data_IF_932260265121
#
_entry.id   IF_932260265121
#
_cell.length_a   1.000
_cell.length_b   1.000
_cell.length_c   1.000
_cell.angle_alpha   90.00
_cell.angle_beta   90.00
_cell.angle_gamma   90.00
#
_symmetry.space_group_name_H-M   'P 1'
#
loop_
_entity.id
_entity.type
_entity.pdbx_description
1 polymer ?
#
# COMPACT_ATOMS: atom_id res chain seq x y z
N UNK A 1 7.60 -20.27 1.64
CA UNK A 1 6.18 -19.44 1.56
C UNK A 1 5.62 -19.51 -0.17
N UNK A 2 4.82 -19.47 -0.25
CA UNK A 2 4.20 -19.50 -1.56
C UNK A 2 3.20 -18.11 -2.15
N UNK A 3 3.27 -16.87 -2.85
CA UNK A 3 3.15 -15.71 -3.26
C UNK A 3 2.83 -15.50 -4.33
N UNK A 4 1.66 -15.19 -5.00
CA UNK A 4 1.59 -14.72 -6.61
C UNK A 4 2.14 -13.42 -5.91
N UNK A 5 1.75 -12.39 -5.27
CA UNK A 5 1.96 -10.69 -4.65
C UNK A 5 3.75 -10.16 -5.37
N UNK A 6 3.72 -8.95 -5.31
CA UNK A 6 4.89 -8.45 -4.35
C UNK A 6 5.23 -8.71 -3.49
N UNK A 7 6.73 -8.90 -3.16
CA UNK A 7 6.78 -9.43 -1.89
C UNK A 7 7.08 -7.81 -0.70
N UNK A 8 6.40 -8.32 0.83
CA UNK A 8 6.19 -7.07 1.91
C UNK A 8 4.90 -6.71 1.36
N UNK A 9 3.65 -7.67 0.85
CA UNK A 9 2.67 -7.52 1.14
C UNK A 9 1.88 -6.10 1.06
N UNK A 10 0.65 -5.71 1.27
CA UNK A 10 -0.36 -4.23 1.07
C UNK A 10 0.81 -3.09 1.96
N UNK A 11 1.18 -3.81 3.17
CA UNK A 11 2.05 -2.46 4.14
C UNK A 11 3.22 -2.26 3.25
N UNK A 12 3.75 -2.66 2.88
CA UNK A 12 5.25 -1.94 1.97
C UNK A 12 3.79 -0.97 0.31
N UNK A 13 3.27 -2.00 0.06
CA UNK A 13 3.21 -1.66 -1.28
C UNK A 13 2.42 -0.82 -1.65
N UNK A 14 0.84 -0.85 -1.11
CA UNK A 14 -0.66 -0.33 -1.43
C UNK A 14 -1.23 0.21 0.23
N UNK A 15 -0.55 0.25 1.42
CA UNK A 15 -0.78 0.71 2.27
C UNK A 15 0.00 1.40 3.21
N UNK A 16 0.76 0.48 5.00
CA UNK A 16 1.11 1.69 5.63
C UNK A 16 2.51 2.72 4.90
N UNK A 17 3.18 2.00 4.22
CA UNK A 17 4.62 2.72 3.68
C UNK A 17 3.88 4.00 2.65
N UNK A 18 3.35 3.78 1.96
CA UNK A 18 2.91 4.65 1.01
C UNK A 18 1.82 5.89 2.02
N UNK A 19 1.47 5.41 2.68
CA UNK A 19 0.04 6.08 3.58
C UNK A 19 1.26 6.90 4.61
N UNK A 20 2.09 6.64 5.10
CA UNK A 20 2.78 7.28 6.04
C UNK A 20 3.77 7.98 5.01
N UNK A 21 4.07 8.07 4.41
CA UNK A 21 4.91 8.76 3.83
C UNK A 21 4.34 10.16 2.99
N UNK A 22 2.82 10.30 2.52
CA UNK A 22 2.39 11.10 2.47
C UNK A 22 1.65 11.93 3.48
N UNK A 23 0.87 10.92 4.85
CA UNK A 23 1.03 11.84 5.78
C UNK A 23 1.80 12.77 6.22
N UNK A 24 3.24 12.52 6.40
CA UNK A 24 4.39 13.42 6.86
C UNK A 24 4.18 14.49 5.99
N UNK A 25 4.41 14.35 4.54
CA UNK A 25 4.22 15.13 3.72
C UNK A 25 2.97 16.18 4.27
N UNK A 26 1.83 16.03 4.16
CA UNK A 26 0.93 16.76 4.72
C UNK A 26 0.27 17.49 5.52
N UNK A 27 1.17 16.62 7.03
CA UNK A 27 1.88 17.18 7.84
C UNK A 27 2.82 18.32 8.09
N UNK A 28 3.73 18.10 7.05
CA UNK A 28 4.59 19.50 6.82
C UNK A 28 3.70 20.93 6.60
N UNK A 29 2.90 20.52 5.53
CA UNK A 29 1.85 21.62 4.93
C UNK A 29 0.97 22.15 5.58
N UNK A 30 0.43 21.46 6.71
CA UNK A 30 0.06 21.72 7.41
C UNK A 30 0.78 22.61 8.64
N UNK A 31 1.96 22.74 9.29
CA UNK A 31 2.57 22.99 10.31
C UNK A 31 3.30 24.67 9.45
N UNK A 32 3.51 24.41 7.96
CA UNK A 32 3.84 25.58 7.49
C UNK A 32 2.54 26.67 7.06
N UNK A 33 1.05 26.11 7.37
CA UNK A 33 -0.05 27.04 7.23
C UNK A 33 -0.36 27.21 8.69
N UNK A 34 0.04 26.69 9.53
CA UNK A 34 0.14 27.12 10.68
C UNK A 34 1.21 28.08 11.24
N UNK A 35 2.19 28.40 10.27
CA UNK A 35 3.35 29.07 11.23
C UNK A 35 3.09 30.48 12.19
N UNK A 36 2.03 30.89 12.04
CA UNK A 36 1.67 32.30 12.04
C UNK A 36 1.30 31.78 14.03
N UNK A 37 1.08 30.84 14.46
CA UNK A 37 0.33 30.48 15.34
C UNK A 37 1.66 30.62 16.35
N UNK A 38 2.83 30.29 15.75
CA UNK A 38 4.33 30.56 16.53
C UNK A 38 4.79 31.82 16.17
N UNK A 39 4.13 32.99 15.86
CA UNK A 39 4.62 33.98 15.51
C UNK A 39 5.50 34.13 13.96
N UNK A 40 5.50 33.41 13.30
CA UNK A 40 6.26 33.33 11.90
C UNK A 40 5.32 33.46 11.25
N UNK A 41 5.51 34.83 10.17
CA UNK A 41 5.16 35.07 9.46
C UNK A 41 5.48 35.07 7.82
N UNK A 42 4.50 34.58 6.90
CA UNK A 42 4.46 33.84 5.62
C UNK A 42 4.28 34.90 4.70
N UNK A 43 5.10 35.08 3.77
CA UNK A 43 4.52 36.48 2.60
C UNK A 43 3.39 35.84 1.47
N UNK A 44 3.36 33.92 1.41
CA UNK A 44 2.55 33.28 0.55
C UNK A 44 2.14 32.18 1.28
N UNK A 45 1.12 31.70 0.81
CA UNK A 45 0.48 30.00 1.07
C UNK A 45 1.68 29.13 0.45
N UNK A 46 1.88 27.75 1.36
CA UNK A 46 2.81 26.81 0.87
C UNK A 46 1.74 26.67 -0.50
N UNK A 47 2.98 26.36 -1.59
CA UNK A 47 3.12 25.41 -2.77
C UNK A 47 3.39 24.09 -2.81
N UNK A 48 2.26 22.95 -3.07
CA UNK A 48 2.68 21.66 -2.80
C UNK A 48 2.95 20.86 -4.37
N UNK A 49 4.19 20.81 -4.85
CA UNK A 49 4.81 19.90 -5.85
C UNK A 49 4.31 18.33 -5.62
N UNK A 50 2.79 17.83 -5.47
CA UNK A 50 2.52 16.70 -6.07
C UNK A 50 3.66 15.88 -6.53
N UNK A 51 4.13 15.84 -7.66
CA UNK A 51 5.10 15.06 -8.06
C UNK A 51 6.01 14.88 -7.03
N UNK A 52 6.80 15.71 -6.75
CA UNK A 52 7.90 15.56 -5.91
C UNK A 52 8.09 14.98 -4.41
N UNK A 53 6.72 15.32 -4.07
CA UNK A 53 5.45 14.11 -2.90
C UNK A 53 5.56 12.74 -2.98
N UNK A 54 5.02 12.43 -4.29
CA UNK A 54 5.06 10.79 -4.92
C UNK A 54 6.22 10.50 -5.15
N UNK A 55 7.38 11.49 -5.71
CA UNK A 55 8.62 10.86 -5.88
C UNK A 55 9.27 10.40 -4.64
N UNK A 56 9.18 11.47 -3.31
CA UNK A 56 10.06 11.07 -2.64
C UNK A 56 9.24 9.57 -1.93
N UNK A 57 7.81 9.43 -2.13
CA UNK A 57 6.80 8.20 -1.06
C UNK A 57 7.34 7.00 -1.84
N UNK A 58 7.38 7.03 -3.73
CA UNK A 58 7.98 5.88 -4.58
C UNK A 58 9.78 5.63 -3.53
N UNK A 59 10.41 6.62 -3.32
CA UNK A 59 11.89 6.55 -2.89
C UNK A 59 11.93 5.67 -1.58
N UNK A 60 11.27 6.08 -0.62
CA UNK A 60 11.24 5.43 0.86
C UNK A 60 10.28 3.97 0.42
N UNK A 61 9.45 3.80 0.10
CA UNK A 61 9.12 2.27 -0.14
C UNK A 61 10.29 1.89 -1.02
N UNK A 62 10.97 2.63 -2.37
CA UNK A 62 12.00 1.26 -2.63
C UNK A 62 13.49 1.36 -2.02
N UNK A 63 13.75 2.23 -0.81
CA UNK A 63 14.42 1.72 -0.02
C UNK A 63 14.61 0.89 1.31
N UNK A 64 13.29 0.44 1.52
CA UNK A 64 12.51 -0.72 2.75
C UNK A 64 12.35 -1.93 1.72
N UNK A 65 11.89 -1.77 0.27
CA UNK A 65 11.83 -2.82 -0.76
C UNK A 65 12.56 -4.27 -0.38
N UNK A 66 13.96 -3.87 -0.70
CA UNK A 66 15.05 -4.99 -0.53
C UNK A 66 14.97 -6.06 1.14
N UNK A 67 14.43 -5.20 1.80
CA UNK A 67 14.57 -6.12 2.88
C UNK A 67 13.30 -6.85 3.09
N UNK A 68 12.19 -6.58 2.61
CA UNK A 68 11.08 -7.43 2.79
C UNK A 68 11.20 -8.30 1.45
N UNK A 69 12.11 -7.86 0.27
CA UNK A 69 12.22 -8.90 -0.65
C UNK A 69 11.97 -10.63 -0.52
N UNK A 70 11.38 -11.09 -1.64
CA UNK A 70 11.76 -12.84 -2.05
C UNK A 70 12.51 -13.16 -1.65
N UNK A 71 14.07 -12.12 -2.50
CA UNK A 71 15.35 -12.87 -2.29
C UNK A 71 15.89 -12.51 -1.11
N UNK A 72 15.49 -11.72 0.04
CA UNK A 72 16.09 -11.52 1.36
C UNK A 72 15.18 -12.48 2.04
N UNK A 73 13.79 -13.41 1.93
CA UNK A 73 13.26 -14.61 2.33
C UNK A 73 13.61 -15.61 1.88
N UNK A 74 14.66 -15.73 0.64
CA UNK A 74 15.43 -16.92 0.24
C UNK A 74 16.57 -16.63 0.81
N UNK A 75 17.64 -15.86 1.34
CA UNK A 75 18.75 -15.35 1.89
C UNK A 75 18.56 -16.12 3.55
N UNK A 76 17.56 -15.92 4.08
CA UNK A 76 17.07 -16.35 5.26
C UNK A 76 16.85 -17.75 5.22
N UNK A 77 16.61 -18.92 4.47
CA UNK A 77 17.22 -19.62 3.79
C UNK A 77 15.44 -20.30 4.08
N UNK A 78 14.34 -19.55 3.67
CA UNK A 78 13.05 -19.84 3.03
C UNK A 78 12.95 -20.25 1.86
N UNK A 79 12.17 -21.52 1.56
CA UNK A 79 12.02 -21.83 0.14
C UNK A 79 10.87 -20.84 -0.39
N UNK A 80 11.03 -20.04 -1.11
CA UNK A 80 9.91 -18.91 -2.09
C UNK A 80 9.95 -19.19 -3.26
N UNK A 81 8.20 -20.02 -3.23
CA UNK A 81 7.26 -19.96 -4.97
C UNK A 81 6.47 -19.28 -5.21
N UNK A 82 7.25 -18.45 -5.70
CA UNK A 82 5.85 -17.30 -6.71
C UNK A 82 5.08 -17.60 -7.93
N UNK A 83 4.28 -17.71 -6.98
CA UNK A 83 2.98 -18.39 -7.77
C UNK A 83 2.03 -18.41 -6.93
N UNK A 84 0.17 -18.45 -6.96
CA UNK A 84 -0.67 -18.85 -6.86
C UNK A 84 -0.71 -19.87 -6.27
N UNK A 85 -1.17 -20.29 -4.55
CA UNK A 85 -0.93 -21.50 -4.16
C UNK A 85 -2.69 -22.13 -3.86
N UNK A 86 -2.61 -23.27 -3.97
CA UNK A 86 -4.17 -23.99 -3.83
C UNK A 86 -3.96 -25.30 -3.07
N UNK A 87 -5.01 -25.48 -1.76
CA UNK A 87 -4.84 -26.74 -1.24
C UNK A 87 -5.44 -27.72 -2.08
N UNK A 88 -4.64 -28.61 -1.84
CA UNK A 88 -4.94 -29.92 -2.95
C UNK A 88 -5.66 -30.75 -2.04
N UNK A 89 -5.31 -30.97 -0.66
CA UNK A 89 -5.86 -32.00 0.23
C UNK A 89 -5.24 -31.44 1.82
N UNK A 90 -5.19 -32.19 2.98
CA UNK A 90 -5.05 -31.97 4.00
C UNK A 90 -4.19 -31.91 4.30
N UNK A 91 -3.22 -32.39 3.76
CA UNK A 91 -1.45 -32.16 3.76
C UNK A 91 -0.58 -31.57 2.40
N UNK A 92 -1.10 -31.14 1.64
CA UNK A 92 -1.33 -31.09 0.45
C UNK A 92 -1.60 -29.74 -0.41
N UNK A 93 -0.89 -28.85 -1.20
CA UNK A 93 -1.34 -27.66 -2.00
C UNK A 93 -0.77 -27.44 -3.04
N UNK A 94 -0.66 -26.96 -3.89
CA UNK A 94 -0.29 -26.91 -5.12
C UNK A 94 0.28 -25.57 -5.70
N UNK A 95 1.45 -25.30 -6.77
CA UNK A 95 2.31 -24.23 -6.79
C UNK A 95 2.19 -24.64 -8.22
N UNK A 96 2.29 -23.21 -9.44
CA UNK A 96 2.88 -23.48 -10.47
C UNK A 96 2.88 -25.18 -10.94
N UNK A 97 1.66 -25.96 -10.67
CA UNK A 97 1.49 -27.45 -11.49
C UNK A 97 2.64 -28.49 -10.48
N UNK A 98 3.44 -27.71 -9.44
CA UNK A 98 4.09 -28.03 -8.37
C UNK A 98 3.16 -28.69 -7.17
N UNK A 99 3.15 -30.01 -6.90
CA UNK A 99 2.53 -30.77 -5.70
C UNK A 99 4.04 -30.27 -4.22
N UNK A 100 3.31 -29.38 -3.45
CA UNK A 100 4.13 -29.39 -2.01
C UNK A 100 3.17 -30.05 -0.81
N UNK A 101 3.90 -30.90 -0.30
CA UNK A 101 3.69 -31.41 0.98
C UNK A 101 4.24 -30.61 2.07
N UNK A 102 3.21 -30.69 3.40
CA UNK A 102 2.94 -29.66 4.73
C UNK A 102 2.94 -30.47 5.72
N UNK A 103 3.11 -30.28 6.97
CA UNK A 103 2.61 -30.91 8.17
C UNK A 103 1.71 -29.53 9.41
N UNK A 104 2.15 -28.72 8.56
CA UNK A 104 0.97 -27.63 9.29
C UNK A 104 1.41 -26.21 7.77
N UNK A 105 -0.20 -25.73 7.61
CA UNK A 105 -0.09 -24.36 7.22
C UNK A 105 -0.52 -22.99 7.64
N UNK A 106 -0.16 -22.10 7.63
CA UNK A 106 -0.58 -20.87 7.96
C UNK A 106 -0.96 -19.65 6.50
N UNK A 107 -2.44 -19.73 6.50
CA UNK A 107 -3.03 -18.96 5.53
C UNK A 107 -2.45 -17.44 5.96
N UNK A 108 -2.13 -16.97 5.15
CA UNK A 108 -1.69 -15.56 5.04
C UNK A 108 -1.86 -14.76 4.08
N UNK A 109 -3.11 -14.82 3.59
CA UNK A 109 -3.37 -13.96 2.06
C UNK A 109 -3.45 -12.64 2.04
N UNK A 110 -3.95 -11.72 3.20
CA UNK A 110 -3.95 -10.65 3.49
C UNK A 110 -5.82 -10.30 3.42
N UNK A 111 -5.93 -9.63 2.76
CA UNK A 111 -7.58 -8.77 2.55
C UNK A 111 -7.32 -8.05 1.48
N UNK A 112 -8.86 -7.42 0.74
CA UNK A 112 -8.57 -6.78 0.09
C UNK A 112 -9.64 -5.74 -0.08
N UNK A 113 -9.67 -4.54 -0.86
CA UNK A 113 -11.00 -3.57 -0.60
C UNK A 113 -11.98 -4.05 -1.11
N UNK A 114 -13.07 -4.14 0.29
CA UNK A 114 -14.60 -4.24 -0.13
C UNK A 114 -15.04 -2.90 -0.55
N UNK A 115 -15.75 -3.42 -1.77
CA UNK A 115 -16.67 -2.02 -2.30
C UNK A 115 -18.16 -2.37 -1.82
N UNK A 116 -18.62 -1.07 -1.53
CA UNK A 116 -20.56 -1.33 -0.87
C UNK A 116 -21.12 -1.44 -2.49
N UNK A 117 -22.48 -2.04 -1.85
CA UNK A 117 -22.94 -2.06 -3.03
C UNK A 117 -23.93 -1.11 -3.30
N UNK A 118 -23.28 0.02 -3.97
CA UNK A 118 -24.44 1.10 -4.43
C UNK A 118 -24.57 1.42 -5.73
N UNK A 119 -25.91 1.77 -5.99
CA UNK A 119 -26.13 1.48 -7.37
C UNK A 119 -25.28 2.76 -8.50
N UNK A 120 -24.81 1.89 -9.60
CA UNK A 120 -23.32 2.95 -10.56
C UNK A 120 -21.98 3.11 -9.92
N UNK A 121 -22.19 2.33 -8.66
CA UNK A 121 -20.48 2.61 -7.75
C UNK A 121 -19.90 1.76 -9.30
N UNK A 122 -20.20 0.31 -9.61
CA UNK A 122 -19.61 -0.06 -10.53
C UNK A 122 -19.45 0.02 -12.19
N UNK A 123 -20.11 1.77 -12.28
CA UNK A 123 -20.21 2.05 -13.70
C UNK A 123 -18.84 3.15 -14.06
N UNK A 124 -18.78 3.43 -12.56
CA UNK A 124 -17.78 4.63 -12.63
C UNK A 124 -16.25 4.29 -12.13
N UNK A 125 -15.32 5.28 -12.63
CA UNK A 125 -13.71 5.34 -12.18
C UNK A 125 -14.05 5.36 -10.75
N UNK A 126 -13.36 4.37 -10.17
CA UNK A 126 -13.28 4.57 -8.28
C UNK A 126 -11.89 4.64 -8.10
N UNK A 127 -11.10 4.81 -6.92
CA UNK A 127 -10.04 4.60 -6.16
C UNK A 127 -10.41 3.89 -5.15
N UNK A 128 -9.13 2.75 -4.83
CA UNK A 128 -8.98 2.25 -3.50
C UNK A 128 -7.84 2.35 -2.76
N UNK A 129 -7.54 2.37 -1.86
CA UNK A 129 -5.80 1.83 -1.40
C UNK A 129 -4.73 1.17 -2.28
N UNK A 130 -5.18 0.60 -3.17
CA UNK A 130 -4.39 0.01 -4.09
C UNK A 130 -4.10 0.56 -5.67
N UNK A 131 -5.17 1.93 -5.50
CA UNK A 131 -4.36 2.70 -6.64
C UNK A 131 -4.15 3.92 -6.12
N UNK A 132 -4.58 4.99 -5.08
CA UNK A 132 -4.26 6.23 -4.63
C UNK A 132 -2.78 6.57 -4.68
N UNK A 133 -2.47 5.47 -4.37
CA UNK A 133 -0.72 5.92 -4.24
C UNK A 133 -0.26 5.90 -5.51
N UNK A 134 -0.40 5.36 -6.62
CA UNK A 134 -0.45 5.82 -8.26
C UNK A 134 -0.71 6.95 -8.85
N UNK A 135 -1.49 7.82 -7.95
CA UNK A 135 -1.82 9.28 -8.71
C UNK A 135 -0.58 9.98 -9.21
N UNK A 136 -0.71 10.30 -10.76
CA UNK A 136 0.33 11.41 -10.85
C UNK A 136 0.43 12.94 -10.76
N UNK A 137 -0.95 13.17 -10.72
CA UNK A 137 -1.82 14.05 -10.44
C UNK A 137 -2.57 14.71 -8.91
N UNK A 138 -2.50 15.76 -8.01
CA UNK A 138 -3.45 15.80 -7.42
C UNK A 138 -4.80 16.09 -6.97
N UNK A 139 -5.93 15.42 -7.24
CA UNK A 139 -6.99 15.53 -7.57
C UNK A 139 -7.79 17.12 -6.67
N UNK A 140 -8.64 18.03 -7.95
CA UNK A 140 -8.83 19.23 -7.29
C UNK A 140 -9.35 19.05 -6.06
N UNK A 141 -10.39 17.87 -6.42
CA UNK A 141 -11.46 17.37 -5.09
C UNK A 141 -11.80 16.04 -5.13
N UNK A 142 -11.98 15.41 -3.96
CA UNK A 142 -11.89 13.64 -3.68
C UNK A 142 -12.49 13.81 -2.64
N UNK A 143 -13.79 12.58 -3.14
CA UNK A 143 -14.61 11.88 -2.41
C UNK A 143 -14.33 10.90 -1.27
N UNK A 144 -14.21 10.76 0.07
CA UNK A 144 -13.96 9.35 0.55
C UNK A 144 -14.89 8.79 0.72
N UNK A 145 -14.88 7.78 0.49
CA UNK A 145 -16.32 6.45 0.58
C UNK A 145 -15.91 5.59 1.87
N UNK A 146 -16.13 6.11 3.09
CA UNK A 146 -15.73 5.35 4.37
C UNK A 146 -14.94 6.13 5.51
N UNK A 147 -15.32 5.62 6.78
CA UNK A 147 -14.97 6.50 7.88
C UNK A 147 -14.42 5.76 8.63
N UNK A 148 -13.40 4.59 8.13
CA UNK A 148 -12.51 3.91 9.25
C UNK A 148 -11.30 4.50 9.08
N UNK A 149 -10.35 3.95 9.84
CA UNK A 149 -8.90 4.67 9.56
C UNK A 149 -8.49 5.18 8.59
N UNK A 150 -8.16 3.66 7.67
CA UNK A 150 -7.87 4.27 6.47
C UNK A 150 -8.70 5.37 5.45
N UNK A 151 -9.99 5.73 5.27
CA UNK A 151 -10.81 7.07 5.05
C UNK A 151 -10.18 8.34 5.39
N UNK A 152 -10.10 8.13 7.07
CA UNK A 152 -10.06 8.94 7.48
C UNK A 152 -7.99 10.09 7.59
N UNK A 153 -7.54 8.80 7.23
CA UNK A 153 -6.04 9.20 6.63
C UNK A 153 -5.47 9.52 5.34
#
# INVERSE_FOLDING_TARGET
LISEALAGGDCLNVGCVPSKALLRAARAVREVRRAADFGVVLSSPPTVDFGKVMARMRALRATIAPVDSHDATRAAGVDVYQGRGRFTGESTAEVNGQSIAFRHAVIATGGSPALPSIPGLSTISYLTNEQIFNLQELPPRLVVLGAGAVGLE
#
